data_IF_080278939677
#
_entry.id   IF_080278939677
#
_cell.length_a   1.000
_cell.length_b   1.000
_cell.length_c   1.000
_cell.angle_alpha   90.00
_cell.angle_beta   90.00
_cell.angle_gamma   90.00
#
_symmetry.space_group_name_H-M   'P 1'
#
loop_
_entity.id
_entity.type
_entity.pdbx_description
1 polymer ?
#
# COMPACT_ATOMS: atom_id res chain seq x y z
N UNK A 1 -11.35 -13.77 -22.71
CA UNK A 1 -10.87 -14.95 -23.30
C UNK A 1 -9.04 -14.44 -23.79
N UNK A 2 -9.13 -13.81 -24.86
CA UNK A 2 -8.03 -13.55 -25.50
C UNK A 2 -7.18 -12.86 -24.83
N UNK A 3 -7.91 -11.63 -24.05
CA UNK A 3 -6.71 -10.99 -22.99
C UNK A 3 -6.14 -12.05 -21.96
N UNK A 4 -7.19 -12.65 -21.45
CA UNK A 4 -6.50 -13.84 -20.18
C UNK A 4 -5.61 -14.61 -20.51
N UNK A 5 -5.65 -15.08 -21.80
CA UNK A 5 -4.13 -15.84 -22.60
C UNK A 5 -3.77 -15.27 -22.49
N UNK A 6 -3.60 -14.36 -22.96
CA UNK A 6 -2.28 -13.13 -23.21
C UNK A 6 -1.13 -13.04 -21.78
N UNK A 7 -2.40 -12.63 -20.85
CA UNK A 7 -2.01 -12.33 -19.87
C UNK A 7 -0.96 -13.70 -18.74
N UNK A 8 -1.94 -15.01 -18.67
CA UNK A 8 -1.23 -16.09 -18.54
C UNK A 8 0.15 -16.09 -19.64
N UNK A 9 0.16 -15.91 -20.50
CA UNK A 9 1.57 -16.01 -21.05
C UNK A 9 2.30 -15.27 -21.09
N UNK A 10 1.87 -13.91 -21.16
CA UNK A 10 2.84 -12.96 -20.64
C UNK A 10 3.50 -13.35 -18.76
N UNK A 11 2.64 -13.35 -17.80
CA UNK A 11 2.73 -14.12 -16.59
C UNK A 11 3.40 -15.23 -15.64
N UNK A 12 3.60 -15.98 -16.76
CA UNK A 12 4.96 -17.28 -16.89
C UNK A 12 6.25 -16.98 -17.32
N UNK A 13 6.88 -15.77 -17.09
CA UNK A 13 7.88 -15.48 -16.75
C UNK A 13 8.72 -16.37 -15.41
N UNK A 14 10.30 -16.20 -15.44
CA UNK A 14 10.86 -16.79 -14.19
C UNK A 14 11.12 -15.20 -13.77
N UNK A 15 10.35 -15.31 -12.52
CA UNK A 15 10.49 -14.15 -11.50
C UNK A 15 12.21 -13.76 -10.94
N UNK A 16 12.90 -12.78 -10.59
CA UNK A 16 13.92 -12.63 -10.44
C UNK A 16 14.40 -11.07 -9.40
N UNK A 17 15.08 -11.25 -8.61
CA UNK A 17 15.49 -10.40 -7.57
C UNK A 17 15.95 -8.93 -8.73
N UNK A 18 15.44 -8.16 -8.19
CA UNK A 18 15.03 -7.21 -6.95
C UNK A 18 13.33 -7.11 -7.31
N UNK A 19 12.10 -8.10 -8.33
CA UNK A 19 11.06 -8.49 -8.64
C UNK A 19 10.35 -8.45 -7.62
N UNK A 20 10.07 -8.14 -6.79
CA UNK A 20 9.41 -9.40 -5.62
C UNK A 20 8.18 -8.30 -4.66
N UNK A 21 8.12 -6.92 -5.28
CA UNK A 21 7.28 -6.02 -4.40
C UNK A 21 5.90 -5.73 -5.16
N UNK A 22 5.16 -4.74 -4.38
CA UNK A 22 3.84 -4.33 -5.22
C UNK A 22 3.62 -4.01 -6.12
N UNK A 23 4.28 -3.29 -6.66
CA UNK A 23 4.00 -2.27 -8.21
C UNK A 23 5.16 -2.87 -9.10
N UNK A 24 6.14 -3.49 -9.06
CA UNK A 24 6.66 -4.15 -10.40
C UNK A 24 6.87 -5.55 -10.12
N UNK A 25 6.50 -6.29 -9.35
CA UNK A 25 7.37 -7.39 -8.67
C UNK A 25 6.49 -8.21 -8.55
N UNK A 26 6.60 -9.71 -7.96
CA UNK A 26 5.66 -10.57 -7.92
C UNK A 26 4.76 -10.26 -6.67
N UNK A 27 4.73 -9.97 -6.12
CA UNK A 27 3.76 -9.35 -4.85
C UNK A 27 2.82 -8.72 -5.88
N UNK A 28 2.81 -8.39 -6.69
CA UNK A 28 1.64 -7.13 -7.36
C UNK A 28 0.91 -8.16 -8.59
N UNK A 29 1.76 -9.12 -8.56
CA UNK A 29 1.23 -9.99 -9.92
C UNK A 29 0.42 -11.30 -9.40
N UNK A 30 1.19 -11.74 -7.83
CA UNK A 30 0.25 -12.55 -7.77
C UNK A 30 -0.99 -12.46 -7.01
N UNK A 31 -1.40 -11.07 -6.31
CA UNK A 31 -2.53 -10.10 -6.18
C UNK A 31 -3.68 -9.64 -7.19
N UNK A 32 -3.30 -9.92 -8.35
CA UNK A 32 -4.01 -9.53 -9.77
C UNK A 32 -4.37 -11.20 -10.53
N UNK A 33 -3.81 -12.15 -10.04
CA UNK A 33 -4.06 -13.29 -10.48
C UNK A 33 -4.85 -13.67 -9.46
N UNK A 34 -4.61 -14.06 -8.95
CA UNK A 34 -5.78 -14.19 -7.70
C UNK A 34 -7.23 -13.97 -7.89
N UNK A 35 -7.20 -12.30 -8.18
CA UNK A 35 -8.34 -11.59 -8.45
C UNK A 35 -9.14 -12.12 -9.26
N UNK A 36 -8.36 -12.25 -9.99
CA UNK A 36 -8.27 -13.04 -11.81
C UNK A 36 -9.19 -14.39 -11.99
N UNK A 37 -8.31 -15.09 -11.01
CA UNK A 37 -8.86 -16.38 -11.17
C UNK A 37 -10.30 -16.29 -10.08
N UNK A 38 -10.42 -15.71 -9.28
CA UNK A 38 -11.53 -15.44 -8.37
C UNK A 38 -12.73 -15.23 -9.50
N UNK A 39 -12.66 -13.77 -10.29
CA UNK A 39 -13.79 -13.01 -11.03
C UNK A 39 -14.07 -14.49 -12.21
N UNK A 40 -12.79 -15.12 -12.78
CA UNK A 40 -13.04 -16.21 -13.78
C UNK A 40 -12.97 -17.22 -13.95
N UNK A 41 -12.99 -18.47 -12.85
CA UNK A 41 -12.74 -19.57 -12.12
C UNK A 41 -11.81 -20.33 -12.97
N UNK A 42 -10.16 -19.63 -13.22
CA UNK A 42 -9.74 -20.22 -14.24
C UNK A 42 -8.17 -20.76 -13.31
N UNK A 43 -7.81 -21.94 -13.18
CA UNK A 43 -7.20 -22.29 -12.55
C UNK A 43 -5.51 -22.06 -12.91
N UNK A 44 -5.37 -22.20 -13.90
CA UNK A 44 -3.63 -21.69 -14.62
C UNK A 44 -3.16 -20.50 -14.69
N UNK A 45 -4.17 -19.62 -13.93
CA UNK A 45 -4.03 -18.08 -12.64
C UNK A 45 -3.37 -18.31 -11.52
N UNK A 46 -3.85 -19.34 -10.96
CA UNK A 46 -3.68 -19.50 -9.14
C UNK A 46 -2.25 -20.27 -9.34
N UNK A 47 -2.15 -21.07 -10.48
CA UNK A 47 -0.98 -22.09 -10.23
C UNK A 47 0.25 -21.24 -10.78
N UNK A 48 -0.26 -19.85 -11.70
CA UNK A 48 0.95 -19.02 -11.69
C UNK A 48 1.36 -18.54 -10.70
N UNK A 49 0.12 -17.62 -9.86
CA UNK A 49 0.28 -17.37 -8.64
C UNK A 49 1.16 -17.56 -7.77
N UNK A 50 0.94 -19.26 -7.18
CA UNK A 50 1.91 -19.91 -6.61
C UNK A 50 3.05 -19.96 -7.06
N UNK A 51 3.72 -20.16 -7.92
CA UNK A 51 5.27 -19.94 -8.83
C UNK A 51 5.56 -18.51 -8.07
N UNK A 52 5.15 -17.63 -8.39
CA UNK A 52 5.39 -16.24 -7.59
C UNK A 52 5.71 -16.53 -6.05
N UNK A 53 4.42 -16.41 -5.70
CA UNK A 53 4.75 -16.95 -4.20
C UNK A 53 5.62 -18.05 -3.93
N UNK A 54 6.10 -19.01 -4.08
CA UNK A 54 7.47 -19.80 -4.19
C UNK A 54 8.59 -19.04 -4.63
N UNK A 55 8.52 -18.09 -5.51
CA UNK A 55 9.93 -17.33 -5.57
C UNK A 55 10.25 -16.66 -4.27
N UNK A 56 8.81 -15.75 -4.03
CA UNK A 56 8.93 -14.87 -2.49
C UNK A 56 9.32 -15.94 -1.48
N UNK A 57 8.98 -16.92 -1.45
CA UNK A 57 9.30 -17.70 0.05
C UNK A 57 10.84 -18.23 -0.40
N UNK A 58 11.65 -18.17 -1.26
CA UNK A 58 12.92 -18.41 -1.87
C UNK A 58 13.92 -17.47 -1.55
N UNK A 59 13.51 -15.95 -1.81
CA UNK A 59 14.09 -15.04 -1.95
C UNK A 59 14.18 -14.24 -0.51
N UNK A 60 13.05 -14.75 0.28
CA UNK A 60 12.86 -13.95 1.82
C UNK A 60 14.41 -13.83 2.96
N UNK A 61 15.41 -12.79 2.93
CA UNK A 61 16.29 -12.73 3.89
C UNK A 61 15.49 -12.68 5.09
N UNK A 62 16.34 -14.03 6.25
CA UNK A 62 15.85 -14.96 7.10
C UNK A 62 16.54 -14.42 8.36
N UNK A 63 16.10 -13.66 9.52
CA UNK A 63 16.70 -13.29 10.85
C UNK A 63 15.64 -13.20 12.03
N UNK A 64 16.50 -13.13 13.24
CA UNK A 64 15.94 -13.30 14.38
C UNK A 64 14.93 -12.14 14.49
N UNK A 65 14.77 -11.04 13.19
CA UNK A 65 13.98 -10.21 13.26
C UNK A 65 12.37 -10.56 12.57
N UNK A 66 12.60 -11.87 11.90
CA UNK A 66 11.54 -12.18 10.79
C UNK A 66 12.08 -11.98 9.42
N UNK A 67 11.14 -12.15 8.68
CA UNK A 67 11.40 -11.98 7.02
C UNK A 67 11.42 -10.66 6.58
N UNK A 68 12.27 -10.65 5.38
CA UNK A 68 12.23 -9.58 4.86
C UNK A 68 12.90 -9.82 3.21
N UNK A 69 12.73 -8.74 2.36
CA UNK A 69 12.84 -9.02 0.97
C UNK A 69 13.67 -7.85 0.37
N UNK A 70 14.64 -8.09 -0.55
CA UNK A 70 14.80 -7.10 -1.07
C UNK A 70 13.87 -6.38 -2.42
N UNK A 71 13.83 -5.35 -2.54
CA UNK A 71 12.30 -5.07 -3.16
C UNK A 71 12.27 -3.94 -4.52
N UNK A 72 14.22 -3.22 -4.53
CA UNK A 72 14.28 -2.00 -5.02
C UNK A 72 15.86 -2.08 -5.18
N UNK A 73 16.07 -2.09 -6.88
CA UNK A 73 17.44 -1.72 -7.20
C UNK A 73 18.37 -0.23 -7.08
N UNK A 74 18.03 -0.09 -6.27
CA UNK A 74 18.70 1.02 -5.19
C UNK A 74 19.23 1.22 -3.58
N UNK A 75 20.44 1.45 -3.38
CA UNK A 75 21.08 1.47 -1.62
C UNK A 75 20.03 1.38 -1.13
N UNK A 76 20.17 0.79 0.14
CA UNK A 76 18.80 0.71 1.05
C UNK A 76 20.02 0.20 2.21
N UNK A 77 19.26 0.71 3.30
CA UNK A 77 20.33 -0.02 4.72
C UNK A 77 19.95 -1.30 4.99
N UNK A 78 18.53 -1.32 4.68
CA UNK A 78 17.91 -2.26 5.65
C UNK A 78 16.57 -3.02 4.39
N UNK A 79 16.06 -4.10 4.56
CA UNK A 79 14.91 -4.35 3.32
C UNK A 79 13.33 -3.09 3.60
N UNK A 80 12.91 -3.09 2.99
CA UNK A 80 12.10 -1.76 2.90
C UNK A 80 11.14 -2.27 3.81
N UNK A 81 10.26 -1.45 4.94
CA UNK A 81 9.12 -1.73 5.30
C UNK A 81 8.01 -0.88 4.30
N UNK A 82 6.65 -1.15 4.26
CA UNK A 82 5.46 -0.06 3.81
C UNK A 82 5.11 -0.90 2.42
N UNK A 83 3.95 -0.74 2.30
CA UNK A 83 2.90 -1.17 0.83
C UNK A 83 3.52 -1.37 -0.19
N UNK A 84 4.13 -0.19 -0.79
CA UNK A 84 4.42 -0.30 -2.32
C UNK A 84 4.91 -1.20 -2.76
N UNK A 85 6.32 -0.78 -2.04
CA UNK A 85 7.53 -1.38 -1.98
C UNK A 85 8.61 -2.07 -1.13
N UNK A 86 7.73 -2.47 0.08
CA UNK A 86 8.21 -3.44 1.53
C UNK A 86 7.11 -4.25 1.50
N UNK A 87 8.05 -4.92 2.89
CA UNK A 87 6.84 -6.21 3.46
C UNK A 87 5.58 -6.01 3.64
N UNK A 88 4.69 -4.88 3.45
CA UNK A 88 3.90 -4.78 4.04
C UNK A 88 2.83 -5.50 2.41
N UNK A 89 3.44 -4.99 1.32
CA UNK A 89 2.86 -5.23 0.04
C UNK A 89 2.85 -6.68 0.29
N UNK A 90 4.20 -7.60 -0.03
CA UNK A 90 4.12 -8.90 0.00
C UNK A 90 3.43 -9.42 1.10
N UNK A 91 3.27 -9.08 2.26
CA UNK A 91 2.47 -9.74 3.26
C UNK A 91 1.23 -10.06 2.39
N UNK A 92 0.72 -8.85 1.96
CA UNK A 92 -0.54 -8.91 1.62
C UNK A 92 -0.85 -10.30 0.44
N UNK A 93 -0.24 -9.69 -0.32
CA UNK A 93 -0.05 -10.34 -1.70
C UNK A 93 -0.25 -11.89 -1.22
N UNK A 94 0.82 -12.64 -0.46
CA UNK A 94 0.91 -13.70 0.47
C UNK A 94 -0.45 -14.11 1.47
N UNK A 95 -1.11 -13.16 1.63
CA UNK A 95 -2.05 -13.46 2.70
C UNK A 95 -3.45 -13.65 1.32
N UNK A 96 -3.56 -13.18 0.13
CA UNK A 96 -4.48 -13.87 -1.08
C UNK A 96 -4.02 -15.15 -1.18
N UNK A 97 -2.65 -14.87 -1.41
CA UNK A 97 -2.72 -16.39 -1.64
C UNK A 97 -2.84 -17.57 -0.87
N UNK A 98 -2.52 -17.19 0.03
CA UNK A 98 -3.05 -18.05 1.29
C UNK A 98 -4.41 -18.33 1.19
N UNK A 99 -5.26 -17.04 1.04
CA UNK A 99 -6.56 -17.50 1.25
C UNK A 99 -7.15 -18.49 -0.09
N UNK A 100 -6.70 -18.40 -0.44
CA UNK A 100 -7.07 -18.63 -2.19
C UNK A 100 -6.56 -20.23 -2.34
N UNK A 101 -5.19 -21.07 -1.35
CA UNK A 101 -4.59 -22.08 -1.56
C UNK A 101 -4.96 -22.97 -0.19
N UNK A 102 -5.07 -22.17 0.94
CA UNK A 102 -5.06 -22.63 2.37
C UNK A 102 -3.70 -23.15 2.90
N UNK A 103 -2.37 -23.01 1.94
CA UNK A 103 -0.96 -23.58 2.24
C UNK A 103 -0.51 -23.15 3.05
N UNK A 104 -0.28 -23.69 4.44
CA UNK A 104 0.54 -23.31 5.65
C UNK A 104 2.09 -22.28 5.19
N UNK A 105 2.70 -22.81 4.26
CA UNK A 105 3.80 -22.32 4.16
C UNK A 105 3.78 -20.62 3.72
N UNK A 106 3.10 -20.09 3.60
CA UNK A 106 2.39 -19.09 3.01
C UNK A 106 2.02 -18.32 4.37
N UNK A 107 1.22 -18.86 5.19
CA UNK A 107 0.80 -18.49 6.19
C UNK A 107 2.24 -17.94 7.17
N UNK A 108 3.07 -18.70 7.10
CA UNK A 108 4.64 -18.66 7.97
C UNK A 108 5.17 -17.58 7.52
N UNK A 109 5.11 -17.02 6.03
CA UNK A 109 5.76 -16.04 5.50
C UNK A 109 5.10 -15.32 5.84
N UNK A 110 4.10 -14.94 6.28
CA UNK A 110 2.76 -13.76 6.68
C UNK A 110 3.50 -13.45 8.12
N UNK A 111 3.49 -14.07 8.77
CA UNK A 111 3.55 -13.96 10.32
C UNK A 111 5.02 -13.22 10.56
N UNK A 112 6.20 -14.09 9.85
CA UNK A 112 7.55 -13.43 9.71
C UNK A 112 7.56 -12.18 9.17
N UNK A 113 6.95 -12.30 7.82
CA UNK A 113 7.02 -10.56 7.37
C UNK A 113 6.47 -10.11 8.59
N UNK A 114 5.26 -9.69 9.22
CA UNK A 114 4.59 -9.04 10.22
C UNK A 114 5.39 -8.74 11.26
N UNK A 115 6.36 -9.74 11.64
CA UNK A 115 7.21 -9.69 12.88
C UNK A 115 8.13 -8.75 12.20
N UNK A 116 8.84 -9.09 11.24
CA UNK A 116 9.96 -8.11 10.78
C UNK A 116 9.24 -6.66 11.05
N UNK A 117 8.29 -6.20 10.37
CA UNK A 117 7.86 -4.89 9.99
C UNK A 117 7.53 -4.32 11.19
N UNK A 118 6.75 -5.18 12.75
CA UNK A 118 6.72 -4.38 13.93
C UNK A 118 8.00 -4.23 14.88
N UNK A 119 9.23 -4.56 14.70
CA UNK A 119 10.40 -4.41 14.77
C UNK A 119 10.91 -3.13 14.65
N UNK A 120 10.20 -2.67 13.43
CA UNK A 120 10.59 -1.31 12.90
C UNK A 120 10.00 -0.75 13.38
N UNK A 121 9.09 -0.66 13.43
CA UNK A 121 8.15 0.52 14.06
C UNK A 121 8.79 1.44 15.59
N UNK A 122 8.26 2.83 15.38
CA UNK A 122 9.01 3.71 16.35
C UNK A 122 7.51 4.12 17.52
N UNK A 123 7.57 3.53 18.71
CA UNK A 123 6.60 4.22 19.82
C UNK A 123 6.65 5.72 19.47
N UNK A 124 7.96 6.47 19.76
CA UNK A 124 7.98 7.78 19.42
C UNK A 124 7.27 8.53 18.38
N UNK A 125 7.45 8.10 17.36
CA UNK A 125 7.22 8.84 16.47
C UNK A 125 6.03 8.23 16.13
N UNK A 126 5.01 7.01 16.53
CA UNK A 126 3.92 6.28 15.85
C UNK A 126 4.19 6.21 14.59
N UNK A 127 5.50 5.63 13.74
CA UNK A 127 5.49 5.15 12.41
C UNK A 127 6.41 4.45 12.46
N UNK A 128 6.96 3.84 11.38
CA UNK A 128 7.55 2.68 10.37
C UNK A 128 8.69 3.45 10.08
N UNK A 129 10.23 2.86 10.59
CA UNK A 129 11.30 3.30 9.96
C UNK A 129 11.18 3.17 8.38
N UNK A 130 11.96 4.24 7.39
CA UNK A 130 12.08 4.00 5.96
C UNK A 130 13.98 4.14 5.77
N UNK A 131 14.53 2.87 5.13
CA UNK A 131 15.66 2.44 5.23
C UNK A 131 16.06 2.58 4.17
N UNK A 132 15.26 3.54 2.97
CA UNK A 132 16.33 4.37 1.57
C UNK A 132 17.22 5.38 2.54
N UNK A 133 18.26 5.48 1.73
CA UNK A 133 19.65 6.36 1.68
C UNK A 133 19.22 7.64 1.12
N UNK A 134 17.87 8.24 0.40
CA UNK A 134 17.77 9.69 0.42
C UNK A 134 16.89 9.86 1.70
N UNK A 135 16.21 9.41 1.92
CA UNK A 135 14.92 9.62 2.94
C UNK A 135 15.15 10.21 4.25
N UNK A 136 16.56 9.84 4.72
CA UNK A 136 16.56 10.56 5.90
C UNK A 136 18.09 11.59 5.39
N UNK A 137 18.32 12.62 6.84
CA UNK A 137 19.48 13.78 6.85
C UNK A 137 20.66 12.45 7.73
N UNK A 138 21.78 12.72 7.28
CA UNK A 138 22.91 11.86 7.37
C UNK A 138 23.05 11.30 9.32
N UNK A 139 22.71 10.35 9.23
CA UNK A 139 22.27 9.79 10.72
C UNK A 139 20.83 9.65 11.57
N UNK A 140 20.43 10.55 11.31
CA UNK A 140 18.76 10.27 11.57
C UNK A 140 17.85 8.92 10.82
N UNK A 141 17.16 8.45 11.80
CA UNK A 141 16.11 7.76 11.44
C UNK A 141 15.09 8.40 10.38
N UNK A 142 14.95 8.06 9.42
CA UNK A 142 13.78 8.58 8.21
C UNK A 142 12.36 8.12 8.55
N UNK A 143 11.38 8.37 8.35
CA UNK A 143 9.59 8.59 8.68
C UNK A 143 9.31 8.79 7.38
N UNK A 144 8.55 8.11 6.51
CA UNK A 144 8.19 9.00 5.73
C UNK A 144 6.16 8.78 5.95
N UNK A 145 5.60 9.47 5.41
CA UNK A 145 3.88 9.55 5.30
C UNK A 145 3.63 9.31 4.10
N UNK A 146 3.21 8.41 3.36
CA UNK A 146 2.10 8.19 2.35
C UNK A 146 1.76 6.51 1.61
N UNK A 147 1.35 6.46 1.22
CA UNK A 147 0.82 5.38 0.82
C UNK A 147 1.77 4.71 0.59
N UNK A 148 3.02 4.84 -0.38
CA UNK A 148 4.05 3.93 -0.71
C UNK A 148 5.23 3.28 0.75
N UNK A 149 5.25 4.87 1.27
CA UNK A 149 5.66 4.08 3.03
C UNK A 149 5.49 4.77 4.00
N UNK A 150 4.92 4.31 5.11
CA UNK A 150 5.16 4.04 6.19
C UNK A 150 3.36 3.87 6.40
N UNK A 151 3.01 4.71 7.84
CA UNK A 151 1.89 4.65 8.18
C UNK A 151 0.56 4.32 7.36
N UNK A 152 0.25 5.55 6.72
CA UNK A 152 -0.94 5.31 5.60
C UNK A 152 -0.95 3.99 4.78
N UNK A 153 -0.02 3.44 4.06
CA UNK A 153 -0.20 2.09 3.14
C UNK A 153 -0.05 1.07 4.13
N UNK A 154 0.99 1.12 5.52
CA UNK A 154 0.93 -0.01 6.36
C UNK A 154 -0.54 0.05 6.72
N UNK A 155 -1.03 0.99 7.23
CA UNK A 155 -2.26 0.84 7.92
C UNK A 155 -3.50 0.14 6.97
N UNK A 156 -3.18 0.62 5.30
CA UNK A 156 -4.26 0.30 4.14
C UNK A 156 -3.91 -1.15 4.18
N UNK A 157 -2.78 -1.84 4.34
CA UNK A 157 -2.65 -3.82 4.45
C UNK A 157 -3.01 -4.10 5.77
N UNK A 158 -2.64 -3.33 6.56
CA UNK A 158 -3.66 -4.55 7.95
C UNK A 158 -5.36 -4.59 7.79
N UNK A 159 -5.58 -3.05 7.20
CA UNK A 159 -6.98 -3.05 7.22
C UNK A 159 -7.07 -4.41 5.98
N UNK A 160 -6.68 -4.56 4.77
CA UNK A 160 -6.74 -5.55 4.02
C UNK A 160 -6.22 -7.19 4.48
N UNK A 161 -5.29 -7.04 5.64
CA UNK A 161 -5.23 -8.36 6.45
C UNK A 161 -6.50 -8.75 7.24
N UNK A 162 -6.86 -8.02 7.76
CA UNK A 162 -8.33 -8.25 8.91
C UNK A 162 -9.39 -8.61 8.13
N UNK A 163 -9.50 -7.74 6.57
CA UNK A 163 -11.14 -8.54 5.71
C UNK A 163 -10.69 -9.76 5.47
N UNK A 164 -9.43 -10.29 5.01
CA UNK A 164 -8.92 -11.26 4.54
C UNK A 164 -9.13 -12.54 6.02
N UNK A 165 -9.43 -12.17 7.12
CA UNK A 165 -9.42 -12.88 8.51
C UNK A 165 -8.12 -13.02 8.56
N UNK A 166 -7.30 -12.38 8.75
CA UNK A 166 -5.71 -12.27 9.90
C UNK A 166 -6.32 -11.20 10.68
N UNK A 167 -7.26 -11.81 11.68
CA UNK A 167 -7.97 -10.74 12.65
C UNK A 167 -7.05 -10.86 14.03
N UNK A 168 -6.10 -10.72 13.97
CA UNK A 168 -4.77 -10.77 15.89
C UNK A 168 -5.07 -9.24 16.20
N UNK A 169 -4.52 -9.65 17.37
CA UNK A 169 -4.44 -7.81 18.04
C UNK A 169 -3.15 -7.65 18.03
N UNK A 170 -2.28 -7.88 17.56
CA UNK A 170 -0.84 -6.90 16.76
C UNK A 170 -1.88 -6.34 15.66
N UNK A 171 -1.94 -7.10 15.10
CA UNK A 171 -2.56 -6.22 12.99
C UNK A 171 -3.66 -5.14 13.72
N UNK A 172 -4.59 -5.44 14.46
CA UNK A 172 -5.18 -4.15 15.16
C UNK A 172 -4.79 -3.08 16.14
N UNK A 173 -3.62 -3.41 16.23
CA UNK A 173 -2.85 -2.60 17.32
C UNK A 173 -1.83 -1.76 16.47
N UNK A 174 -1.38 -2.56 15.06
CA UNK A 174 -0.72 -1.67 13.93
C UNK A 174 -1.39 -0.63 13.21
N UNK A 175 -2.61 -1.44 13.00
CA UNK A 175 -3.86 -0.45 12.35
C UNK A 175 -4.35 0.90 12.99
N UNK A 176 -4.67 0.69 14.41
CA UNK A 176 -5.26 1.90 15.03
C UNK A 176 -3.72 2.77 15.21
N UNK A 177 -2.67 2.40 15.21
CA UNK A 177 -1.22 3.12 15.38
C UNK A 177 -1.11 4.14 13.96
N UNK A 178 -1.24 3.19 12.66
CA UNK A 178 -1.38 3.88 11.64
C UNK A 178 -2.59 4.68 11.10
N UNK A 179 -3.83 4.51 11.88
CA UNK A 179 -4.99 5.68 11.60
C UNK A 179 -4.44 6.81 12.45
N UNK A 180 -3.96 6.43 13.51
CA UNK A 180 -3.79 8.06 14.55
C UNK A 180 -2.45 8.62 13.66
N UNK A 181 -1.56 8.17 13.51
CA UNK A 181 -0.13 9.08 12.54
C UNK A 181 -1.11 9.51 11.06
N UNK A 182 -1.74 8.77 10.41
CA UNK A 182 -2.09 9.47 9.36
C UNK A 182 -3.01 10.30 9.56
N UNK A 183 -4.26 9.91 10.14
CA UNK A 183 -5.30 11.51 10.69
C UNK A 183 -4.43 12.52 11.21
N UNK A 184 -3.59 12.65 12.23
CA UNK A 184 -2.44 13.23 12.49
C UNK A 184 -1.52 14.18 11.27
N UNK A 185 -1.30 13.47 10.20
CA UNK A 185 -0.95 14.45 9.02
C UNK A 185 -1.97 15.17 8.36
N UNK A 186 -3.22 14.25 8.43
CA UNK A 186 -4.15 15.58 7.80
C UNK A 186 -5.16 16.49 8.55
N UNK A 187 -4.44 16.25 9.55
CA UNK A 187 -4.61 17.92 10.42
C UNK A 187 -3.76 18.98 9.97
N UNK A 188 -2.52 18.66 10.12
CA UNK A 188 -1.94 19.65 9.24
C UNK A 188 -1.45 20.17 7.88
N UNK A 189 -2.41 19.60 7.07
CA UNK A 189 -2.72 19.67 5.09
C UNK A 189 -3.05 21.25 4.92
N UNK A 190 -3.35 22.21 6.10
CA UNK A 190 -3.39 23.81 5.76
C UNK A 190 -2.26 23.88 5.77
N UNK A 191 -1.19 23.81 6.34
CA UNK A 191 -0.27 24.28 6.61
C UNK A 191 1.21 24.50 5.26
N UNK A 192 1.66 25.59 5.20
CA UNK A 192 2.47 26.18 3.84
C UNK A 192 3.66 24.98 3.52
N UNK A 193 3.91 24.58 2.51
CA UNK A 193 4.69 23.26 2.18
C UNK A 193 4.01 21.63 2.38
N UNK A 194 2.53 21.87 2.66
CA UNK A 194 1.92 20.18 2.86
C UNK A 194 0.93 19.91 1.43
N UNK A 195 1.27 20.30 -0.22
CA UNK A 195 0.47 20.56 -0.96
C UNK A 195 0.60 19.58 -2.08
N UNK A 196 1.18 18.28 -1.80
CA UNK A 196 1.11 17.13 -2.56
C UNK A 196 -0.40 16.89 -2.31
N UNK A 197 -1.14 16.63 -3.48
CA UNK A 197 -2.17 15.96 -3.21
C UNK A 197 -2.46 14.81 -4.47
N UNK A 198 -1.51 13.99 -4.76
CA UNK A 198 -1.54 12.78 -5.46
C UNK A 198 -2.11 11.43 -4.45
N UNK A 199 -2.00 10.30 -4.77
CA UNK A 199 -2.69 8.88 -4.28
C UNK A 199 -1.28 8.37 -3.64
N UNK A 200 0.24 8.93 -4.50
CA UNK A 200 0.97 7.98 -4.42
C UNK A 200 1.47 8.21 -2.72
N UNK A 201 1.92 9.68 -2.46
CA UNK A 201 2.33 10.18 -1.00
C UNK A 201 1.91 11.66 -1.04
N UNK A 202 0.36 11.88 -1.65
CA UNK A 202 -0.49 13.14 -1.27
C UNK A 202 -1.66 12.81 -0.20
N UNK A 203 -1.94 14.32 0.12
CA UNK A 203 -3.46 13.91 0.90
C UNK A 203 -4.95 13.11 0.59
N UNK A 204 -4.58 13.19 -0.98
CA UNK A 204 -5.62 12.53 -1.64
C UNK A 204 -5.44 10.84 -1.17
N UNK A 205 -3.87 10.19 -1.40
CA UNK A 205 -3.79 8.74 -0.65
C UNK A 205 -3.91 8.57 0.46
N UNK A 206 -3.35 9.28 1.21
CA UNK A 206 -3.25 9.42 3.04
C UNK A 206 -4.74 9.39 3.66
N UNK A 207 -5.84 9.73 2.80
CA UNK A 207 -7.54 9.81 3.50
C UNK A 207 -7.94 8.80 2.88
N UNK A 208 -7.94 7.91 1.63
CA UNK A 208 -8.05 6.50 1.71
C UNK A 208 -8.05 5.42 2.84
N UNK A 209 -7.00 5.07 3.40
CA UNK A 209 -7.81 4.95 5.20
C UNK A 209 -8.25 5.19 6.24
N UNK A 210 -8.70 6.44 6.31
CA UNK A 210 -9.89 6.64 7.25
C UNK A 210 -11.19 6.64 6.70
N UNK A 211 -11.14 7.20 5.21
CA UNK A 211 -12.08 6.50 4.40
C UNK A 211 -12.72 5.14 4.23
N UNK A 212 -11.70 4.11 4.39
CA UNK A 212 -11.95 3.11 4.10
C UNK A 212 -12.44 2.73 5.54
N UNK A 213 -11.51 2.59 6.61
CA UNK A 213 -12.41 2.76 8.42
C UNK A 213 -13.75 2.54 8.76
N UNK A 214 -14.01 4.44 7.77
CA UNK A 214 -15.23 4.67 8.24
C UNK A 214 -16.45 4.15 7.59
N UNK A 215 -16.30 3.12 6.74
CA UNK A 215 -17.29 1.82 6.50
C UNK A 215 -17.45 1.00 7.89
N UNK A 216 -16.80 1.23 8.42
CA UNK A 216 -16.89 0.19 9.55
C UNK A 216 -17.94 0.65 11.19
N UNK A 217 -18.80 -0.05 11.38
CA UNK A 217 -19.54 0.44 12.19
C UNK A 217 -18.87 0.89 13.36
N UNK A 218 -19.06 2.08 13.99
CA UNK A 218 -19.19 2.88 15.41
C UNK A 218 -17.71 3.77 14.69
N UNK A 219 -17.58 3.85 13.29
CA UNK A 219 -16.10 4.69 12.79
C UNK A 219 -16.66 5.48 11.60
N UNK A 220 -17.88 5.81 11.14
CA UNK A 220 -18.49 7.09 10.35
C UNK A 220 -17.92 8.66 10.41
N UNK A 221 -17.55 8.75 11.53
CA UNK A 221 -16.72 10.21 11.37
C UNK A 221 -15.84 10.43 10.90
N UNK A 222 -15.00 9.10 10.59
CA UNK A 222 -13.26 9.24 10.42
C UNK A 222 -13.54 9.50 8.72
N UNK A 223 -14.85 9.88 8.18
CA UNK A 223 -14.92 10.60 6.49
C UNK A 223 -14.82 11.69 6.47
N UNK A 224 -14.77 12.17 7.86
CA UNK A 224 -14.73 13.64 7.88
C UNK A 224 -13.14 14.84 7.21
N UNK A 225 -12.22 13.51 7.79
CA UNK A 225 -11.10 13.94 7.22
C UNK A 225 -10.89 13.79 5.71
N UNK A 226 -11.46 12.98 5.19
CA UNK A 226 -11.05 13.02 3.89
C UNK A 226 -12.24 14.00 3.02
N UNK A 227 -13.44 14.36 3.83
CA UNK A 227 -13.86 15.68 3.53
C UNK A 227 -13.39 16.84 3.11
N UNK A 228 -12.97 16.85 4.61
CA UNK A 228 -11.88 18.34 4.72
C UNK A 228 -10.82 18.40 3.30
N UNK A 229 -9.88 17.04 3.81
CA UNK A 229 -9.07 17.28 2.39
C UNK A 229 -9.56 17.71 1.22
N UNK A 230 -11.07 16.67 0.75
CA UNK A 230 -11.24 17.51 -0.75
C UNK A 230 -11.41 19.03 -0.53
N UNK A 231 -12.56 19.31 0.25
CA UNK A 231 -12.26 20.83 0.01
C UNK A 231 -11.28 21.59 0.16
N UNK A 232 -10.49 21.51 1.08
CA UNK A 232 -8.76 22.31 1.06
C UNK A 232 -8.38 22.14 -0.36
N UNK A 233 -8.63 20.76 -1.14
CA UNK A 233 -8.22 20.67 -2.32
C UNK A 233 -9.06 21.44 -3.41
N UNK A 234 -10.12 21.32 -3.55
CA UNK A 234 -10.77 22.67 -4.43
C UNK A 234 -10.68 24.25 -3.66
N UNK A 235 -10.68 24.35 -2.87
CA UNK A 235 -9.81 25.77 -2.63
C UNK A 235 -9.07 26.27 -3.25
N UNK A 236 -7.39 25.42 -2.93
CA UNK A 236 -6.20 25.84 -3.51
C UNK A 236 -5.92 25.76 -4.49
N UNK A 237 -7.04 24.79 -5.49
CA UNK A 237 -6.61 24.37 -6.96
C UNK A 237 -7.28 24.69 -7.88
N UNK A 238 -9.03 24.15 -7.35
CA UNK A 238 -9.63 24.96 -8.31
C UNK A 238 -9.88 26.33 -8.22
N UNK A 239 -10.25 26.79 -6.78
CA UNK A 239 -10.84 28.37 -6.46
C UNK A 239 -9.62 29.83 -6.97
N UNK A 240 -8.64 28.81 -5.89
CA UNK A 240 -7.00 30.18 -6.12
C UNK A 240 -6.54 29.89 -7.97
N UNK A 241 -6.64 28.68 -8.31
CA UNK A 241 -6.45 28.49 -9.35
C UNK A 241 -4.87 27.98 -9.45
N UNK A 242 -4.29 27.61 -8.17
CA UNK A 242 -2.74 26.73 -7.79
C UNK A 242 -3.32 25.05 -8.79
N UNK A 243 -1.75 25.08 -9.33
CA UNK A 243 -1.82 23.62 -10.07
C UNK A 243 -2.11 23.09 -9.34
N UNK A 244 -2.54 21.52 -9.63
CA UNK A 244 -2.84 20.55 -8.74
C UNK A 244 -1.21 20.00 -8.27
N UNK A 245 -0.66 19.36 -7.44
CA UNK A 245 0.70 19.18 -6.76
C UNK A 245 1.05 17.72 -6.53
N UNK A 246 1.99 17.27 -7.06
CA UNK A 246 2.50 16.30 -6.86
C UNK A 246 3.36 15.45 -7.23
N UNK A 247 4.77 16.41 -6.82
CA UNK A 247 5.80 16.35 -6.15
C UNK A 247 7.09 15.49 -7.09
N UNK A 248 7.02 15.61 -8.22
CA UNK A 248 8.35 14.79 -8.83
C UNK A 248 8.72 15.60 -9.73
N UNK A 249 9.21 16.93 -9.21
CA UNK A 249 10.01 18.04 -9.14
C UNK A 249 9.39 18.82 -10.89
N UNK A 250 8.27 18.65 -11.67
CA UNK A 250 7.67 19.06 -12.23
C UNK A 250 6.81 20.26 -12.13
N UNK A 251 6.62 21.49 -12.91
CA UNK A 251 5.58 22.28 -13.02
C UNK A 251 4.20 22.22 -13.23
N UNK A 252 3.71 20.84 -14.18
CA UNK A 252 2.44 20.90 -14.87
C UNK A 252 2.13 19.75 -14.08
N UNK A 253 0.75 20.04 -14.47
CA UNK A 253 -0.33 18.41 -13.86
C UNK A 253 0.11 17.47 -15.31
N UNK A 254 -0.33 16.41 -14.35
CA UNK A 254 0.01 15.15 -15.18
C UNK A 254 -1.23 14.13 -15.39
N UNK A 255 -1.62 13.17 -15.99
CA UNK A 255 -2.39 12.24 -16.33
C UNK A 255 -2.57 11.16 -15.95
N UNK A 256 -1.47 10.85 -14.96
CA UNK A 256 -0.81 9.54 -14.12
C UNK A 256 -1.87 9.01 -13.39
N UNK A 257 -2.16 8.16 -13.28
CA UNK A 257 -2.85 7.77 -11.79
C UNK A 257 -2.20 7.72 -10.65
N UNK A 258 -0.71 7.21 -10.06
CA UNK A 258 -0.44 7.45 -9.30
C UNK A 258 -0.35 8.71 -8.58
N UNK A 259 0.61 9.77 -9.49
CA UNK A 259 0.94 10.83 -9.06
C UNK A 259 0.45 11.87 -9.76
N UNK A 260 -0.91 11.76 -10.22
CA UNK A 260 -1.53 13.01 -11.48
C UNK A 260 -3.11 12.72 -10.72
N UNK A 261 -3.58 12.97 -11.74
CA UNK A 261 -4.93 13.86 -11.94
C UNK A 261 -5.82 12.81 -12.14
N UNK A 262 -5.80 11.87 -12.56
CA UNK A 262 -6.53 10.51 -12.73
C UNK A 262 -6.63 10.08 -11.48
N UNK A 263 -5.74 9.80 -10.61
CA UNK A 263 -5.93 9.40 -8.94
C UNK A 263 -6.71 10.62 -8.24
N UNK A 264 -6.34 12.09 -8.42
CA UNK A 264 -6.78 12.98 -8.01
C UNK A 264 -8.22 12.86 -7.96
N UNK A 265 -8.61 13.05 -9.56
CA UNK A 265 -10.19 12.28 -9.82
C UNK A 265 -10.76 11.03 -9.33
N UNK A 266 -9.78 10.28 -8.94
CA UNK A 266 -10.67 8.87 -8.28
C UNK A 266 -10.91 9.22 -6.71
N UNK A 267 -9.94 9.98 -6.07
CA UNK A 267 -9.99 10.33 -4.63
C UNK A 267 -11.19 10.93 -4.66
N UNK A 268 -11.91 11.94 -5.27
CA UNK A 268 -13.12 12.75 -5.42
C UNK A 268 -14.59 11.73 -5.76
N UNK A 269 -14.21 10.70 -6.85
CA UNK A 269 -15.09 9.90 -6.65
C UNK A 269 -15.66 8.94 -5.94
N UNK A 270 -14.48 8.49 -5.01
CA UNK A 270 -14.48 7.48 -3.80
C UNK A 270 -14.96 8.27 -2.54
N UNK A 271 -14.84 9.66 -2.61
CA UNK A 271 -15.15 9.96 -1.74
C UNK A 271 -16.94 10.74 -1.70
N UNK A 272 -16.94 10.59 -3.05
CA UNK A 272 -18.49 10.57 -3.31
C UNK A 272 -19.77 9.54 -3.29
N UNK A 273 -18.48 8.33 -3.33
CA UNK A 273 -19.43 6.84 -3.24
C UNK A 273 -18.29 5.78 -2.71
N UNK A 274 -18.48 5.87 -1.54
CA UNK A 274 -17.27 4.86 -0.75
C UNK A 274 -17.31 3.80 -0.93
N UNK A 275 -19.13 3.51 -0.94
CA UNK A 275 -19.14 1.78 -1.39
C UNK A 275 -19.34 1.29 -2.46
N UNK A 276 -18.90 2.15 -3.51
CA UNK A 276 -19.83 1.91 -4.84
C UNK A 276 -18.46 1.66 -5.71
N UNK A 277 -17.63 3.06 -5.22
CA UNK A 277 -15.84 3.13 -5.79
C UNK A 277 -15.16 2.42 -4.92
N UNK A 278 -14.03 1.53 -5.64
CA UNK A 278 -13.16 0.53 -4.51
C UNK A 278 -11.90 1.60 -4.46
N UNK A 279 -11.21 1.31 -3.66
CA UNK A 279 -9.89 1.48 -3.55
C UNK A 279 -9.15 0.81 -4.39
N UNK A 280 -8.40 1.74 -5.27
CA UNK A 280 -7.27 0.94 -6.28
C UNK A 280 -5.68 1.17 -5.57
N UNK A 281 -5.74 1.67 -4.36
CA UNK A 281 -4.28 1.58 -3.18
C UNK A 281 -4.45 0.29 -2.94
N UNK A 282 -5.76 -0.22 -2.94
CA UNK A 282 -5.27 -2.29 -2.43
C UNK A 282 -5.90 -2.45 -3.86
N UNK A 283 -5.25 -3.78 -4.20
CA UNK A 283 -5.71 -4.16 -5.24
C UNK A 283 -6.75 -5.24 -4.47
N UNK A 284 -7.99 -5.40 -4.78
CA UNK A 284 -9.19 -6.35 -4.43
C UNK A 284 -9.66 -6.91 -5.55
N UNK A 285 -9.76 -8.46 -4.81
CA UNK A 285 -11.03 -9.36 -5.57
C UNK A 285 -12.52 -8.60 -5.50
#
# INVERSE_FOLDING_TARGET
ERELARLETTARFEPRLPDTDLITGSAGLITSLVDLHVKYGRESLLDIAVRHGDFLLSSASRSDEGWSWETVPVPVHRNLTGLAHGVSGIVCALAELFRATGEDRFRQAIDEGLRYESNQFSPDVGNWRDFREDAAAEGEPAFQLGWCHGAPGIGLARFRLIELGFDAESIRTDLEAALRTTVAKLHYADLPGQREFCICHGLAGDSDLPLLISQWPGRESLIEHAERIAQTGIELFEERGLPWAYNLGGTGETPTLFCGMAGIGHFYLRLAAPREVPSILLIQP
#
